data_IF_020586296139
#
_entry.id   IF_020586296139
#
_cell.length_a   1.000
_cell.length_b   1.000
_cell.length_c   1.000
_cell.angle_alpha   90.00
_cell.angle_beta   90.00
_cell.angle_gamma   90.00
#
_symmetry.space_group_name_H-M   'P 1'
#
loop_
_entity.id
_entity.type
_entity.pdbx_description
1 polymer ?
#
# COMPACT_ATOMS: atom_id res chain seq x y z
N UNK A 1 35.86 3.13 24.06
CA UNK A 1 35.57 1.75 24.60
C UNK A 1 34.29 0.99 23.52
N UNK A 2 34.52 0.71 22.57
CA UNK A 2 33.62 0.39 21.60
C UNK A 2 32.57 -1.22 21.88
N UNK A 3 31.75 -0.94 21.95
CA UNK A 3 30.43 -2.08 22.30
C UNK A 3 30.87 -2.97 21.01
N UNK A 4 31.57 -4.09 20.62
CA UNK A 4 30.88 -4.80 19.48
C UNK A 4 30.07 -4.97 19.67
N UNK A 5 29.19 -4.74 18.44
CA UNK A 5 27.31 -5.41 17.94
C UNK A 5 27.32 -6.44 17.63
N UNK A 6 26.58 -7.50 18.43
CA UNK A 6 26.17 -8.94 18.23
C UNK A 6 26.16 -8.94 16.55
N UNK A 7 26.53 -10.71 16.23
CA UNK A 7 26.01 -11.17 14.66
C UNK A 7 24.31 -10.71 14.07
N UNK A 8 23.49 -10.60 15.25
CA UNK A 8 22.18 -10.63 15.22
C UNK A 8 21.87 -8.89 14.82
N UNK A 9 22.16 -8.34 15.85
CA UNK A 9 22.00 -6.47 15.51
C UNK A 9 22.92 -6.34 14.36
N UNK A 10 23.35 -6.99 13.76
CA UNK A 10 24.44 -6.54 12.51
C UNK A 10 23.33 -6.85 11.32
N UNK A 11 22.71 -8.13 11.60
CA UNK A 11 22.09 -8.66 10.42
C UNK A 11 20.18 -7.57 10.63
N UNK A 12 20.23 -7.81 11.13
CA UNK A 12 18.67 -6.55 11.69
C UNK A 12 19.09 -5.27 10.77
N UNK A 13 20.11 -4.54 11.41
CA UNK A 13 20.48 -2.95 10.74
C UNK A 13 20.66 -3.45 9.10
N UNK A 14 21.38 -4.79 8.97
CA UNK A 14 21.95 -4.51 7.45
C UNK A 14 20.46 -5.08 6.22
N UNK A 15 19.34 -5.73 7.04
CA UNK A 15 18.11 -6.29 6.95
C UNK A 15 17.39 -4.85 6.33
N UNK A 16 17.67 -3.99 7.89
CA UNK A 16 17.59 -2.24 7.87
C UNK A 16 17.10 -1.48 6.91
N UNK A 17 18.50 -1.39 6.42
CA UNK A 17 19.65 -0.99 5.55
C UNK A 17 18.91 -0.74 4.26
N UNK A 18 18.91 -2.46 3.64
CA UNK A 18 18.24 -3.23 2.46
C UNK A 18 16.93 -2.76 2.14
N UNK A 19 15.83 -2.81 3.60
CA UNK A 19 14.73 -2.36 3.25
C UNK A 19 14.51 -1.30 2.85
N UNK A 20 15.45 -0.12 3.43
CA UNK A 20 14.88 1.44 3.04
C UNK A 20 15.86 1.83 1.82
N UNK A 21 16.69 1.06 1.02
CA UNK A 21 17.55 1.24 -0.22
C UNK A 21 16.26 0.64 -1.08
N UNK A 22 15.79 -0.44 -0.87
CA UNK A 22 14.76 -1.12 -2.06
C UNK A 22 13.65 -0.30 -1.55
N UNK A 23 12.95 0.30 -0.57
CA UNK A 23 12.20 1.05 -0.15
C UNK A 23 12.08 2.43 -1.08
N UNK A 24 13.48 3.09 -1.36
CA UNK A 24 13.91 4.54 -2.02
C UNK A 24 13.85 4.02 -3.45
N UNK A 25 14.10 2.59 -3.61
CA UNK A 25 14.59 2.26 -5.07
C UNK A 25 13.26 1.80 -6.04
N UNK A 26 12.40 1.31 -4.86
CA UNK A 26 10.68 1.35 -4.81
C UNK A 26 9.76 2.41 -5.48
N UNK A 27 10.26 3.24 -4.56
CA UNK A 27 9.99 4.28 -4.85
C UNK A 27 9.88 4.95 -6.29
N UNK A 28 11.79 4.81 -7.09
CA UNK A 28 11.95 5.84 -7.89
C UNK A 28 11.86 5.04 -9.06
N UNK A 29 11.53 3.30 -8.74
CA UNK A 29 11.55 2.52 -9.85
C UNK A 29 10.03 2.43 -9.83
N UNK A 30 8.96 2.26 -9.25
CA UNK A 30 7.85 2.15 -9.46
C UNK A 30 7.12 3.53 -9.52
N UNK A 31 7.97 4.33 -9.72
CA UNK A 31 7.45 5.91 -9.75
C UNK A 31 6.07 6.11 -9.21
N UNK A 32 5.73 6.15 -7.92
CA UNK A 32 4.12 5.83 -7.69
C UNK A 32 4.52 6.98 -5.89
N UNK A 33 4.36 8.66 -6.29
CA UNK A 33 4.42 8.85 -5.00
C UNK A 33 3.47 8.46 -4.01
N UNK A 34 3.51 8.27 -2.61
CA UNK A 34 2.06 7.85 -1.64
C UNK A 34 1.32 8.85 -1.99
N UNK A 35 -0.02 8.24 -2.48
CA UNK A 35 -0.75 9.39 -2.99
C UNK A 35 -1.04 10.04 -1.88
N UNK A 36 -1.03 11.78 -1.75
CA UNK A 36 -1.22 12.80 -0.85
C UNK A 36 -2.69 12.57 -0.68
N UNK A 37 -2.95 12.20 1.21
CA UNK A 37 -4.56 11.78 1.61
C UNK A 37 -4.70 12.64 1.14
N UNK A 38 -6.24 12.56 0.28
CA UNK A 38 -7.25 13.08 -0.16
C UNK A 38 -8.24 13.92 0.94
N UNK A 39 -8.21 15.37 0.39
CA UNK A 39 -8.75 15.79 1.54
C UNK A 39 -9.76 16.82 0.69
N UNK A 40 -11.01 16.27 0.02
CA UNK A 40 -11.82 17.02 -0.69
C UNK A 40 -12.97 17.25 -0.04
N UNK A 41 -13.08 17.38 1.09
CA UNK A 41 -13.95 17.95 2.25
C UNK A 41 -15.11 16.83 2.11
N UNK A 42 -15.24 15.95 1.90
CA UNK A 42 -15.68 14.57 1.91
C UNK A 42 -15.38 13.19 1.65
N UNK A 43 -15.81 12.18 2.59
CA UNK A 43 -15.69 11.20 2.22
C UNK A 43 -15.60 10.60 1.23
N UNK A 44 -16.67 10.39 0.22
CA UNK A 44 -16.90 10.06 -1.23
C UNK A 44 -15.89 10.81 -2.12
N UNK A 45 -15.74 12.19 -2.12
CA UNK A 45 -14.86 12.91 -3.14
C UNK A 45 -13.49 11.90 -2.41
N UNK A 46 -13.07 11.81 -1.75
CA UNK A 46 -11.77 10.87 -0.62
C UNK A 46 -11.61 9.73 -0.77
N UNK A 47 -13.15 8.73 -0.85
CA UNK A 47 -12.60 7.39 -1.84
C UNK A 47 -12.66 7.47 -3.63
N UNK A 48 -13.13 8.09 -4.00
CA UNK A 48 -12.80 8.75 -5.18
C UNK A 48 -11.78 9.21 -6.28
N UNK A 49 -10.86 9.80 -5.13
CA UNK A 49 -9.11 10.39 -5.46
C UNK A 49 -8.82 9.56 -4.99
N UNK A 50 -8.85 8.24 -3.98
CA UNK A 50 -7.83 7.27 -3.67
C UNK A 50 -8.15 6.14 -4.50
N UNK A 51 -9.09 5.48 -5.14
CA UNK A 51 -9.62 4.63 -5.86
C UNK A 51 -9.04 5.30 -7.64
N UNK A 52 -9.20 6.83 -8.22
CA UNK A 52 -8.43 6.90 -9.57
C UNK A 52 -6.85 6.60 -9.10
N UNK A 53 -6.20 7.01 -8.08
CA UNK A 53 -4.94 6.96 -7.96
C UNK A 53 -4.40 5.37 -7.41
N UNK A 54 -5.23 4.63 -7.08
CA UNK A 54 -5.15 3.52 -7.41
C UNK A 54 -5.08 2.81 -8.72
N UNK A 55 -5.90 2.97 -9.37
CA UNK A 55 -6.07 2.80 -10.52
C UNK A 55 -5.20 2.58 -11.51
N UNK A 56 -4.91 4.15 -11.32
CA UNK A 56 -3.49 4.57 -12.37
C UNK A 56 -2.04 3.56 -11.79
N UNK A 57 -2.23 3.44 -10.72
CA UNK A 57 -0.86 2.89 -10.09
C UNK A 57 -1.14 1.47 -10.77
N UNK A 58 -2.00 0.38 -10.12
CA UNK A 58 -2.34 -1.03 -10.54
C UNK A 58 -2.39 -1.01 -11.89
N UNK A 59 -3.07 0.03 -13.09
CA UNK A 59 -2.64 -0.19 -14.25
C UNK A 59 -1.20 0.10 -15.21
N UNK A 60 -0.60 0.92 -14.54
CA UNK A 60 0.58 1.59 -14.58
C UNK A 60 1.83 0.44 -15.86
N UNK A 61 2.25 0.48 -17.08
CA UNK A 61 2.65 -1.04 -17.77
C UNK A 61 4.11 -1.48 -16.82
N UNK A 62 4.34 -1.03 -15.95
CA UNK A 62 5.41 -1.50 -15.20
C UNK A 62 5.07 -2.43 -14.28
N UNK A 63 3.75 -2.02 -13.06
CA UNK A 63 3.50 -2.21 -12.14
C UNK A 63 2.63 -3.47 -12.53
N UNK A 64 1.57 -3.67 -13.68
CA UNK A 64 0.37 -4.43 -13.61
C UNK A 64 1.48 -5.87 -14.31
N UNK A 65 2.69 -5.62 -14.58
CA UNK A 65 3.58 -6.82 -15.15
C UNK A 65 4.23 -7.55 -13.77
N UNK A 66 4.50 -6.82 -12.88
CA UNK A 66 5.30 -7.12 -11.93
C UNK A 66 4.38 -7.80 -10.65
N UNK A 67 3.60 -6.96 -10.47
CA UNK A 67 2.37 -7.04 -9.22
C UNK A 67 1.92 -8.64 -9.11
N UNK A 68 1.41 -9.03 -10.05
CA UNK A 68 1.07 -10.96 -10.27
C UNK A 68 2.13 -11.41 -9.43
N UNK A 69 3.46 -11.83 -10.49
CA UNK A 69 4.62 -12.23 -9.82
C UNK A 69 5.47 -12.35 -8.54
N UNK A 70 5.01 -10.74 -7.87
CA UNK A 70 5.43 -10.15 -6.60
C UNK A 70 4.79 -11.35 -5.40
N UNK A 71 3.09 -10.89 -6.40
CA UNK A 71 2.28 -11.47 -5.16
C UNK A 71 2.18 -13.33 -4.86
N UNK A 72 2.79 -13.98 -6.09
CA UNK A 72 2.85 -15.48 -6.09
C UNK A 72 4.29 -15.72 -5.44
N UNK A 73 5.21 -14.44 -5.02
CA UNK A 73 6.54 -14.90 -4.60
C UNK A 73 5.96 -14.89 -3.27
N UNK A 74 5.61 -13.55 -2.32
CA UNK A 74 5.24 -13.11 -1.03
C UNK A 74 4.66 -14.83 -0.69
N UNK A 75 3.74 -15.63 -1.29
CA UNK A 75 3.43 -16.75 -0.47
C UNK A 75 4.19 -17.71 -0.63
N UNK A 76 5.13 -17.40 -1.29
CA UNK A 76 6.71 -18.88 -1.36
C UNK A 76 7.80 -18.53 -0.53
N UNK A 77 8.08 -17.42 -0.08
CA UNK A 77 8.51 -16.63 0.70
C UNK A 77 8.14 -15.58 1.51
N UNK A 78 8.06 -15.60 2.73
CA UNK A 78 7.60 -15.10 3.90
C UNK A 78 8.30 -13.57 4.50
N UNK A 79 9.44 -13.58 4.23
CA UNK A 79 10.56 -12.50 4.38
C UNK A 79 10.42 -11.56 3.03
N UNK A 80 9.97 -11.98 1.73
CA UNK A 80 9.30 -10.55 1.03
C UNK A 80 8.12 -10.71 1.09
N UNK A 81 6.89 -11.17 1.67
CA UNK A 81 5.83 -10.75 2.54
C UNK A 81 5.84 -9.78 3.03
N UNK A 82 6.90 -9.92 4.07
CA UNK A 82 6.71 -8.93 5.23
C UNK A 82 7.47 -7.78 4.86
N UNK A 83 8.70 -7.73 3.68
CA UNK A 83 9.53 -6.44 3.12
C UNK A 83 7.76 -6.00 2.18
N UNK A 84 7.56 -6.54 1.67
CA UNK A 84 6.08 -5.82 0.86
C UNK A 84 5.14 -5.51 1.40
N UNK A 85 4.62 -6.01 2.47
CA UNK A 85 3.91 -5.33 3.48
C UNK A 85 4.42 -4.13 4.35
N UNK A 86 5.44 -4.20 4.43
CA UNK A 86 6.23 -2.94 5.32
C UNK A 86 6.22 -1.75 3.99
N UNK A 87 6.87 -1.87 3.20
CA UNK A 87 7.24 -0.62 1.51
C UNK A 87 5.95 -0.58 1.08
N UNK A 88 5.27 -1.49 0.84
CA UNK A 88 4.14 -1.40 -0.37
C UNK A 88 2.48 -0.81 0.21
N UNK A 89 2.37 -2.03 1.33
CA UNK A 89 0.85 -1.48 2.33
C UNK A 89 0.74 -1.11 3.06
N UNK A 90 1.44 -1.01 4.08
CA UNK A 90 1.67 -0.12 5.36
C UNK A 90 1.87 1.12 5.06
N UNK A 91 2.22 2.02 4.08
CA UNK A 91 2.23 3.27 3.80
C UNK A 91 0.79 3.59 3.18
N UNK A 92 0.35 2.59 2.39
CA UNK A 92 -0.95 3.33 1.99
C UNK A 92 -2.12 3.09 2.85
N UNK A 93 -1.98 2.18 3.75
CA UNK A 93 -3.05 1.81 4.60
C UNK A 93 -2.83 3.04 5.50
N UNK A 94 -1.68 3.52 5.83
CA UNK A 94 -1.63 5.08 7.27
C UNK A 94 -2.17 5.91 6.31
N UNK A 95 -2.20 6.59 5.22
CA UNK A 95 -2.56 7.22 4.42
C UNK A 95 -4.30 7.43 4.20
N UNK A 96 -5.07 5.72 4.09
CA UNK A 96 -6.34 6.06 3.53
C UNK A 96 -7.08 5.56 5.20
N UNK A 97 -6.07 5.13 6.26
CA UNK A 97 -6.56 5.76 7.49
C UNK A 97 -6.86 7.37 7.94
N UNK A 98 -6.03 7.81 7.64
CA UNK A 98 -6.56 9.30 8.24
C UNK A 98 -7.99 9.80 7.43
N UNK A 99 -7.98 9.16 5.91
CA UNK A 99 -9.26 9.58 5.20
C UNK A 99 -10.52 9.15 6.10
N UNK A 100 -10.48 7.92 6.45
CA UNK A 100 -11.13 7.25 7.34
C UNK A 100 -11.74 7.91 8.89
N UNK A 101 -10.46 8.55 9.31
CA UNK A 101 -10.78 8.91 10.56
C UNK A 101 -11.38 10.46 10.50
N UNK A 102 -10.93 11.29 9.17
CA UNK A 102 -11.59 12.68 9.66
C UNK A 102 -13.26 12.55 8.63
N UNK A 103 -13.39 11.22 8.06
CA UNK A 103 -15.00 11.02 7.91
C UNK A 103 -15.61 10.68 9.01
N UNK A 104 -15.20 10.14 10.09
CA UNK A 104 -16.04 9.94 11.15
C UNK A 104 -15.86 10.92 12.00
N UNK A 105 -14.36 12.13 11.78
CA UNK A 105 -14.77 13.45 12.73
C UNK A 105 -15.85 14.05 12.69
N UNK A 106 -15.93 13.95 10.89
CA UNK A 106 -17.19 14.79 10.04
C UNK A 106 -18.70 14.67 10.44
N UNK A 107 -18.60 13.41 11.03
CA UNK A 107 -20.01 12.48 11.01
C UNK A 107 -20.22 11.62 9.78
N UNK A 108 -19.32 11.80 8.75
CA UNK A 108 -19.55 10.69 7.87
C UNK A 108 -20.48 9.52 7.44
N UNK A 109 -19.18 8.97 9.00
CA UNK A 109 -19.52 7.54 9.42
C UNK A 109 -19.67 7.49 11.05
N UNK A 110 -19.78 5.86 11.22
CA UNK A 110 -20.11 5.74 12.54
C UNK A 110 -18.75 5.69 13.58
N UNK A 111 -18.84 6.08 14.67
CA UNK A 111 -17.55 6.01 15.60
C UNK A 111 -16.88 4.93 15.87
N UNK A 112 -18.18 3.72 15.19
CA UNK A 112 -17.81 2.15 15.56
C UNK A 112 -17.10 1.47 14.43
N UNK A 113 -17.39 2.37 12.89
CA UNK A 113 -17.02 1.51 11.96
C UNK A 113 -15.64 1.30 12.10
N UNK A 114 -15.92 -0.32 11.49
CA UNK A 114 -14.73 -1.27 11.50
C UNK A 114 -13.17 -0.86 10.05
N UNK A 115 -12.48 0.31 10.81
CA UNK A 115 -11.64 0.61 9.90
C UNK A 115 -10.71 -0.47 9.26
N UNK A 116 -10.35 -1.02 9.90
CA UNK A 116 -9.37 -2.16 9.19
C UNK A 116 -10.67 -2.84 7.93
N UNK A 117 -11.68 -3.17 8.40
CA UNK A 117 -12.08 -3.64 7.03
C UNK A 117 -12.49 -3.07 5.97
N UNK A 118 -12.77 -1.49 6.11
CA UNK A 118 -12.56 -0.22 5.30
C UNK A 118 -11.62 -0.09 4.58
N UNK A 119 -10.47 -0.67 5.02
CA UNK A 119 -9.70 -0.38 4.31
C UNK A 119 -8.84 -1.62 3.49
N UNK A 120 -9.36 -2.19 3.80
CA UNK A 120 -9.62 -3.76 2.60
C UNK A 120 -10.15 -3.62 1.80
N UNK A 121 -11.60 -3.10 2.15
CA UNK A 121 -12.32 -2.17 1.11
C UNK A 121 -12.34 -2.02 -0.02
N UNK A 122 -11.28 -0.90 0.51
CA UNK A 122 -11.33 0.17 -0.66
C UNK A 122 -10.08 -0.25 -1.17
N UNK A 123 -9.24 -1.19 -1.97
CA UNK A 123 -8.69 -1.86 -2.31
C UNK A 123 -8.59 -3.30 -3.30
N UNK A 124 -9.49 -4.22 -2.32
CA UNK A 124 -9.77 -4.94 -2.68
C UNK A 124 -11.13 -5.53 -3.97
N UNK A 125 -11.69 -4.82 -3.99
CA UNK A 125 -12.74 -4.77 -5.62
C UNK A 125 -11.70 -4.74 -6.76
N UNK A 126 -10.70 -3.46 -6.54
CA UNK A 126 -9.86 -3.10 -7.83
C UNK A 126 -8.93 -4.42 -8.19
N UNK A 127 -8.68 -4.72 -6.64
CA UNK A 127 -7.06 -5.45 -7.13
C UNK A 127 -8.15 -6.99 -7.86
N UNK A 128 -9.33 -7.20 -7.02
CA UNK A 128 -9.72 -8.75 -7.62
C UNK A 128 -10.12 -8.91 -8.77
N UNK A 129 -10.68 -7.56 -9.65
CA UNK A 129 -10.70 -7.27 -11.30
C UNK A 129 -9.49 -7.08 -11.66
N UNK A 130 -8.86 -6.37 -11.45
CA UNK A 130 -7.38 -6.62 -12.78
C UNK A 130 -6.65 -7.81 -12.53
N UNK A 131 -6.42 -7.87 -11.22
CA UNK A 131 -4.97 -8.96 -11.09
C UNK A 131 -6.13 -10.53 -10.77
N UNK A 132 -6.79 -10.65 -10.21
CA UNK A 132 -7.20 -11.98 -10.29
C UNK A 132 -8.38 -12.48 -11.26
N UNK A 133 -9.09 -11.55 -11.52
CA UNK A 133 -10.06 -11.89 -12.89
C UNK A 133 -9.45 -11.44 -13.87
N UNK A 134 -8.19 -10.64 -14.07
CA UNK A 134 -7.66 -9.82 -15.62
C UNK A 134 -8.23 -9.27 -16.33
N UNK A 135 -9.20 -8.50 -15.66
CA UNK A 135 -10.51 -7.77 -16.29
C UNK A 135 -9.52 -6.40 -16.63
N UNK A 136 -10.06 -5.68 -17.72
CA UNK A 136 -9.62 -4.39 -17.67
C UNK A 136 -10.66 -3.37 -16.57
N UNK A 137 -10.22 -2.70 -16.04
CA UNK A 137 -11.02 -1.53 -15.46
C UNK A 137 -11.82 -1.23 -16.46
N UNK A 138 -13.49 -1.47 -16.56
CA UNK A 138 -14.00 -0.90 -17.49
C UNK A 138 -14.56 1.10 -17.88
N UNK A 139 -14.34 1.25 -18.49
CA UNK A 139 -14.84 2.30 -19.22
C UNK A 139 -15.89 3.11 -17.97
N UNK A 140 -15.12 4.31 -17.34
CA UNK A 140 -16.53 5.04 -16.43
C UNK A 140 -17.43 5.42 -17.77
#
# INVERSE_FOLDING_TARGET
MIRRRTATESADLAFGEFAEAAGRAAGDAFGVALAVVPDTGSLRGDLRASLDALMEWLTHPRFSRILPDLVAETARDPELGEFSKAMIGAPRREVAMEMFQRAIERGELPADTDLELALDLLAAPVYWRLIVRAEAAGPD
#
